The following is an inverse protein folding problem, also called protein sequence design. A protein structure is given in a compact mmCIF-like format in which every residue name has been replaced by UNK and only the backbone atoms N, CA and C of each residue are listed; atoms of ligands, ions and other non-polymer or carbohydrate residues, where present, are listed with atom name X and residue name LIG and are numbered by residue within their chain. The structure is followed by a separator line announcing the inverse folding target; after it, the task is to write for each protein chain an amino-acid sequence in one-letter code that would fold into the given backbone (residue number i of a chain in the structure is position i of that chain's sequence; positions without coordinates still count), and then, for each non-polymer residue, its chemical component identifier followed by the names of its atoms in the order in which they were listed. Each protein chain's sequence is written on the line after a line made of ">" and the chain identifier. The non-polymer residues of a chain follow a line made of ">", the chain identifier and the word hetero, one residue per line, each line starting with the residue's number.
data_IF_826956005315
#
_entry.id   IF_826956005315
#
_cell.length_a   1.000
_cell.length_b   1.000
_cell.length_c   1.000
_cell.angle_alpha   90.00
_cell.angle_beta   90.00
_cell.angle_gamma   90.00
#
_symmetry.space_group_name_H-M   'P 1'
#
loop_
_entity.id
_entity.type
_entity.pdbx_description
1 polymer ?
#
# COMPACT_ATOMS: atom_id res chain seq x y z
N UNK A 1 6.23 -9.41 -3.12
CA UNK A 1 5.47 -8.05 -3.95
C UNK A 1 4.01 -8.29 -3.71
N UNK A 2 3.07 -7.34 -4.03
CA UNK A 2 1.89 -6.96 -4.82
C UNK A 2 1.69 -5.62 -5.49
N UNK A 3 0.60 -5.74 -5.89
CA UNK A 3 0.32 -4.74 -6.91
C UNK A 3 -0.42 -3.73 -5.94
N UNK A 4 -1.00 -2.52 -6.31
CA UNK A 4 -1.74 -1.28 -5.54
C UNK A 4 -2.69 -0.86 -7.14
N UNK A 5 -3.61 -0.35 -6.88
CA UNK A 5 -4.28 0.03 -8.26
C UNK A 5 -5.38 0.80 -7.47
N UNK A 6 -5.34 2.74 -7.64
CA UNK A 6 -5.63 3.55 -7.46
C UNK A 6 -7.03 3.80 -8.78
N UNK A 7 -8.14 4.33 -8.70
CA UNK A 7 -9.23 4.16 -9.28
C UNK A 7 -9.96 5.66 -9.53
N UNK A 8 -10.19 6.37 -10.34
CA UNK A 8 -10.38 8.07 -10.65
C UNK A 8 -11.37 8.41 -9.23
N UNK A 9 -12.37 7.88 -8.99
CA UNK A 9 -13.28 8.37 -7.65
C UNK A 9 -12.53 8.30 -6.37
N UNK A 10 -11.18 7.83 -6.17
CA UNK A 10 -10.23 7.81 -5.06
C UNK A 10 -9.19 8.32 -5.14
N UNK A 11 -9.04 9.33 -6.27
CA UNK A 11 -7.91 9.80 -6.77
C UNK A 11 -7.23 10.74 -5.59
N UNK A 12 -8.05 11.67 -4.49
CA UNK A 12 -7.74 12.19 -3.43
C UNK A 12 -6.85 11.33 -2.56
N UNK A 13 -6.99 9.99 -2.60
CA UNK A 13 -5.92 9.41 -1.60
C UNK A 13 -4.69 9.09 -2.36
N UNK A 14 -4.19 9.68 -3.83
CA UNK A 14 -3.32 9.87 -4.43
C UNK A 14 -2.39 11.29 -3.63
N UNK A 15 -3.24 12.19 -3.42
CA UNK A 15 -2.29 12.97 -2.25
C UNK A 15 -1.60 12.33 -0.94
N UNK A 16 -2.01 11.52 -0.81
CA UNK A 16 -1.20 10.67 0.16
C UNK A 16 -0.20 9.87 0.04
N UNK A 17 -0.02 9.97 -1.19
CA UNK A 17 1.00 8.78 -2.18
C UNK A 17 2.14 9.84 -3.01
N UNK A 18 2.49 11.21 -2.07
CA UNK A 18 3.02 11.84 -2.98
C UNK A 18 4.29 11.97 -3.39
N UNK A 19 5.30 10.78 -3.43
CA UNK A 19 6.57 9.99 -3.12
C UNK A 19 6.28 8.90 -3.96
N UNK A 20 6.88 8.31 -4.76
CA UNK A 20 6.98 7.37 -5.41
C UNK A 20 8.46 6.11 -4.73
N UNK A 21 8.87 6.85 -4.34
CA UNK A 21 10.34 6.70 -3.08
C UNK A 21 10.17 6.10 -1.70
N UNK A 22 8.75 6.73 -1.48
CA UNK A 22 8.83 6.65 0.20
C UNK A 22 8.24 5.23 0.50
N UNK A 23 8.58 5.02 1.88
CA UNK A 23 8.05 3.68 2.54
C UNK A 23 6.28 4.42 3.24
N UNK A 24 5.72 3.29 3.18
CA UNK A 24 3.81 3.80 3.41
C UNK A 24 3.30 3.09 4.47
N UNK A 25 3.10 3.23 5.34
CA UNK A 25 2.03 2.08 5.70
C UNK A 25 0.41 2.86 4.95
N UNK A 26 -0.14 1.04 4.83
CA UNK A 26 -1.36 1.28 3.84
C UNK A 26 -2.69 0.09 4.46
N UNK A 27 -3.53 0.40 4.90
CA UNK A 27 -4.14 -0.45 5.33
C UNK A 27 -5.57 -0.08 4.99
N UNK A 28 -6.80 -1.12 5.43
CA UNK A 28 -8.25 -1.21 5.35
C UNK A 28 -8.32 -0.45 3.48
N UNK A 29 -7.94 -2.05 2.83
CA UNK A 29 -7.62 -1.57 1.10
C UNK A 29 -8.53 -2.77 1.18
N UNK A 30 -9.06 -2.89 -0.09
CA UNK A 30 -9.62 -4.27 -0.46
C UNK A 30 -8.58 -5.24 -1.32
N UNK A 31 -8.74 -6.64 -1.10
CA UNK A 31 -7.98 -7.65 -1.69
C UNK A 31 -9.10 -8.97 -2.78
N UNK A 32 -8.44 -8.28 -4.15
CA UNK A 32 -9.21 -8.74 -5.45
C UNK A 32 -8.06 -9.73 -6.19
N UNK A 33 -8.81 -10.46 -6.76
CA UNK A 33 -8.00 -11.80 -7.81
C UNK A 33 -7.37 -10.95 -8.90
N UNK A 34 -6.16 -10.71 -9.45
CA UNK A 34 -6.12 -10.04 -10.70
C UNK A 34 -6.13 -10.61 -11.73
N UNK A 35 -6.72 -10.09 -12.87
CA UNK A 35 -6.36 -10.47 -14.32
C UNK A 35 -5.01 -11.04 -15.00
N UNK A 36 -4.70 -11.63 -14.86
CA UNK A 36 -3.78 -12.35 -15.64
C UNK A 36 -2.90 -10.87 -16.85
N UNK A 37 -3.93 -10.34 -17.34
CA UNK A 37 -3.48 -9.66 -18.61
C UNK A 37 -3.17 -8.42 -18.40
N UNK A 38 -3.00 -7.97 -17.03
CA UNK A 38 -3.02 -6.53 -16.04
C UNK A 38 -1.77 -6.27 -15.23
N UNK A 39 -1.49 -7.78 -15.18
CA UNK A 39 -0.36 -8.45 -14.14
C UNK A 39 1.39 -7.41 -13.72
N UNK A 40 1.37 -6.67 -13.41
CA UNK A 40 2.61 -6.16 -13.67
C UNK A 40 3.87 -6.92 -13.02
N UNK A 41 3.37 -7.64 -11.92
CA UNK A 41 3.99 -8.33 -10.83
C UNK A 41 3.60 -9.44 -11.05
N UNK A 42 4.50 -10.31 -10.39
CA UNK A 42 3.92 -11.99 -9.81
C UNK A 42 3.67 -12.40 -8.61
N UNK A 43 2.05 -11.83 -8.13
CA UNK A 43 1.39 -12.29 -7.66
C UNK A 43 -0.12 -11.88 -7.86
N UNK A 44 -0.98 -13.18 -8.05
CA UNK A 44 -2.69 -13.85 -8.06
C UNK A 44 -3.41 -12.96 -7.06
N UNK A 45 -2.68 -11.67 -6.60
CA UNK A 45 -3.87 -10.61 -5.91
C UNK A 45 -3.51 -9.61 -5.82
N UNK A 46 -3.90 -8.27 -5.66
CA UNK A 46 -3.49 -7.00 -5.78
C UNK A 46 -4.37 -6.71 -4.44
N UNK A 47 -3.81 -5.26 -4.56
CA UNK A 47 -5.19 -4.29 -3.89
C UNK A 47 -6.21 -3.37 -4.35
N UNK A 48 -6.73 -2.91 -3.61
CA UNK A 48 -7.81 -1.94 -4.58
C UNK A 48 -8.10 -0.99 -3.35
N UNK A 49 -7.19 0.55 -3.38
CA UNK A 49 -7.75 1.38 -2.68
C UNK A 49 -8.88 1.94 -3.16
N UNK A 50 -10.27 2.36 -1.91
CA UNK A 50 -11.07 2.85 -1.97
C UNK A 50 -11.22 4.10 -0.61
N UNK A 51 -11.85 4.91 -0.69
CA UNK A 51 -12.13 6.10 0.45
C UNK A 51 -12.01 5.81 1.78
N UNK A 52 -11.98 4.61 1.74
CA UNK A 52 -11.92 4.01 3.33
C UNK A 52 -10.09 3.70 3.86
N UNK A 53 -9.53 3.26 3.00
CA UNK A 53 -7.92 3.08 2.85
C UNK A 53 -7.34 4.19 3.72
N UNK A 54 -6.45 3.92 4.38
CA UNK A 54 -5.63 4.55 5.32
C UNK A 54 -4.35 4.30 4.71
N UNK A 55 -3.52 5.47 4.41
CA UNK A 55 -1.86 5.49 4.01
C UNK A 55 -1.31 6.64 4.75
N UNK A 56 -0.24 6.07 5.46
CA UNK A 56 0.44 7.71 6.02
C UNK A 56 2.24 6.78 5.66
N UNK A 57 2.24 8.13 5.48
CA UNK A 57 3.98 7.67 5.05
C UNK A 57 4.60 7.47 6.40
N UNK A 58 5.98 6.72 6.10
CA UNK A 58 6.98 6.49 7.41
C UNK A 58 8.11 7.52 6.91
N UNK A 59 8.37 8.12 8.11
CA UNK A 59 9.66 8.84 7.86
C UNK A 59 10.57 7.76 8.14
N UNK A 60 11.94 8.01 8.07
CA UNK A 60 12.95 7.02 8.10
C UNK A 60 12.67 6.16 9.91
N UNK A 61 12.44 7.47 10.67
CA UNK A 61 12.93 7.02 12.08
C UNK A 61 11.81 5.91 12.28
N UNK A 62 10.51 6.31 11.98
CA UNK A 62 9.82 5.98 12.41
C UNK A 62 9.18 4.15 11.48
N UNK A 63 9.65 3.96 10.30
CA UNK A 63 9.96 2.49 9.29
C UNK A 63 10.75 2.14 10.48
N UNK A 64 12.40 2.09 10.82
CA UNK A 64 13.22 1.87 11.75
C UNK A 64 12.38 0.92 12.80
N UNK A 65 11.86 1.97 13.49
CA UNK A 65 10.63 1.87 14.92
C UNK A 65 10.09 0.99 14.48
N UNK A 66 9.09 0.65 13.59
CA UNK A 66 7.90 0.11 13.29
C UNK A 66 8.57 -1.28 12.56
N UNK A 67 10.21 -1.62 12.39
CA UNK A 67 11.17 -2.82 11.67
C UNK A 67 11.22 -3.34 13.32
N UNK A 68 11.48 -2.82 14.09
CA UNK A 68 12.38 -2.76 15.35
C UNK A 68 11.41 -3.64 16.05
N UNK A 69 9.94 -3.32 16.10
CA UNK A 69 8.76 -4.17 17.04
C UNK A 69 8.03 -5.13 16.50
N UNK A 70 8.50 -5.41 14.79
CA UNK A 70 7.93 -6.71 14.11
C UNK A 70 8.94 -7.79 14.31
N UNK A 71 10.23 -7.26 14.58
CA UNK A 71 11.75 -8.10 14.67
C UNK A 71 11.76 -8.76 16.31
N UNK A 72 11.07 -7.80 17.36
CA UNK A 72 11.00 -8.33 18.39
C UNK A 72 9.45 -8.46 18.76
N UNK A 73 8.93 -9.75 18.51
CA UNK A 73 8.07 -10.15 18.68
C UNK A 73 8.07 -10.26 20.49
N UNK A 74 7.11 -9.89 21.14
CA UNK A 74 6.20 -9.81 22.59
C UNK A 74 6.89 -10.31 23.73
#
# INVERSE_FOLDING_TARGET
>A
MIQGTLFDDDIKLSDGLHNMRSVYYISNTRITKIDPRYQCIENDYQLIFHQGTIVEELSERSFMLHLGTALLGP
#
